data_IF_860106633095
#
_entry.id   IF_860106633095
#
_cell.length_a   1.000
_cell.length_b   1.000
_cell.length_c   1.000
_cell.angle_alpha   90.00
_cell.angle_beta   90.00
_cell.angle_gamma   90.00
#
_symmetry.space_group_name_H-M   'P 1'
#
loop_
_entity.id
_entity.type
_entity.pdbx_description
1 polymer ?
#
# COMPACT_ATOMS: atom_id res chain seq x y z
N UNK A 1 -5.31 2.80 24.53
CA UNK A 1 -5.09 2.33 22.92
C UNK A 1 -3.52 2.50 23.02
N UNK A 2 -2.48 1.54 22.67
CA UNK A 2 -1.23 1.96 22.67
C UNK A 2 -1.12 2.86 21.56
N UNK A 3 -0.22 4.06 22.17
CA UNK A 3 0.06 4.58 20.15
C UNK A 3 0.94 4.22 19.76
N UNK A 4 0.88 4.15 18.66
CA UNK A 4 1.93 3.55 17.52
C UNK A 4 2.82 4.10 17.03
N UNK A 5 3.89 3.78 17.38
CA UNK A 5 5.29 4.93 17.02
C UNK A 5 5.55 4.97 15.35
N UNK A 6 5.67 6.28 14.66
CA UNK A 6 5.37 5.74 13.44
C UNK A 6 6.27 7.30 12.51
N UNK A 7 7.95 7.22 13.36
CA UNK A 7 8.93 8.64 12.81
C UNK A 7 9.09 8.46 11.40
N UNK A 8 9.28 7.49 10.56
CA UNK A 8 9.46 7.08 9.63
C UNK A 8 8.06 7.46 8.45
N UNK A 9 6.88 7.21 8.74
CA UNK A 9 5.82 7.67 8.04
C UNK A 9 5.52 9.07 8.27
N UNK A 10 5.82 9.84 9.29
CA UNK A 10 5.82 10.89 9.09
C UNK A 10 6.71 11.40 8.69
N UNK A 11 7.90 11.57 8.43
CA UNK A 11 9.23 11.96 7.61
C UNK A 11 8.80 11.82 6.28
N UNK A 12 8.09 10.58 5.72
CA UNK A 12 7.56 10.47 4.66
C UNK A 12 6.31 11.38 3.88
N UNK A 13 5.46 11.51 4.80
CA UNK A 13 4.20 12.05 4.86
C UNK A 13 4.57 13.76 4.62
N UNK A 14 5.55 14.25 5.24
CA UNK A 14 6.12 15.68 5.16
C UNK A 14 6.53 15.72 4.12
N UNK A 15 7.89 14.67 3.26
CA UNK A 15 7.98 14.64 1.92
C UNK A 15 7.17 14.72 1.27
N UNK A 16 5.80 13.75 1.09
CA UNK A 16 5.20 13.55 -0.20
C UNK A 16 4.08 15.14 -0.21
N UNK A 17 3.94 15.53 1.14
CA UNK A 17 3.17 17.08 0.99
C UNK A 17 3.85 17.96 0.33
N UNK A 18 4.98 17.75 -0.19
CA UNK A 18 5.92 18.67 -1.22
C UNK A 18 5.80 18.70 -2.41
N UNK A 19 5.58 17.42 -2.94
CA UNK A 19 5.37 16.78 -4.06
C UNK A 19 4.24 16.40 -4.67
N UNK A 20 3.20 16.27 -4.23
CA UNK A 20 2.26 15.47 -4.11
C UNK A 20 0.57 16.46 -3.59
N UNK A 21 -0.33 16.74 -4.41
CA UNK A 21 -1.56 17.40 -3.22
C UNK A 21 -2.13 16.67 -2.23
N UNK A 22 -1.69 16.87 -1.18
CA UNK A 22 -2.47 16.37 0.14
C UNK A 22 -1.28 15.38 0.80
N UNK A 23 -0.06 15.30 0.04
CA UNK A 23 0.90 14.12 0.27
C UNK A 23 0.24 12.69 -0.21
N UNK A 24 -1.08 12.39 -0.83
CA UNK A 24 -1.38 11.04 -0.85
C UNK A 24 -2.21 11.30 -2.48
N UNK A 25 -2.14 9.65 -3.06
CA UNK A 25 -2.77 9.69 -4.16
C UNK A 25 -4.59 9.33 -4.37
N UNK A 26 -5.04 9.86 -2.85
CA UNK A 26 -6.26 9.45 -2.72
C UNK A 26 -6.74 10.56 -1.72
N UNK A 27 -7.59 11.33 -1.32
CA UNK A 27 -7.87 11.93 -0.05
C UNK A 27 -8.21 11.08 0.77
N UNK A 28 -8.83 9.85 0.97
CA UNK A 28 -9.24 9.51 1.99
C UNK A 28 -7.80 8.96 3.13
N UNK A 29 -6.73 8.89 1.85
CA UNK A 29 -5.83 8.13 2.48
C UNK A 29 -4.56 9.06 3.15
N UNK A 30 -5.37 10.33 3.58
CA UNK A 30 -4.40 11.45 4.37
C UNK A 30 -4.76 11.69 5.57
N UNK A 31 -5.88 10.46 6.02
CA UNK A 31 -6.09 10.89 7.76
C UNK A 31 -6.88 12.13 7.80
N UNK A 32 -7.00 13.07 6.99
CA UNK A 32 -8.12 14.62 7.32
C UNK A 32 -8.96 14.37 8.51
N UNK A 33 -9.95 13.18 8.08
CA UNK A 33 -11.84 13.01 8.75
C UNK A 33 -10.97 12.37 9.86
N UNK A 34 -9.99 11.48 10.46
CA UNK A 34 -9.91 10.86 11.74
C UNK A 34 -8.23 11.09 12.59
N UNK A 35 -7.81 12.06 11.82
CA UNK A 35 -6.65 12.80 12.66
C UNK A 35 -5.11 11.61 12.35
N UNK A 36 -4.24 12.05 13.11
CA UNK A 36 -2.83 11.57 13.01
C UNK A 36 -2.40 11.44 11.82
N UNK A 37 -1.43 10.85 11.43
CA UNK A 37 -0.37 11.10 10.24
C UNK A 37 -0.55 9.53 9.74
N UNK A 38 -0.82 9.49 8.47
CA UNK A 38 -0.77 7.99 7.30
C UNK A 38 0.09 7.71 7.45
N UNK A 39 -0.09 5.85 7.54
CA UNK A 39 0.92 4.90 7.67
C UNK A 39 1.28 4.47 6.08
N UNK A 40 2.68 4.45 6.45
CA UNK A 40 3.57 4.11 5.03
C UNK A 40 3.83 2.44 5.00
N UNK A 41 3.10 2.08 3.76
CA UNK A 41 3.47 0.58 3.76
C UNK A 41 4.43 0.33 3.25
N UNK A 42 5.53 -0.52 4.12
CA UNK A 42 6.68 -1.32 3.11
C UNK A 42 6.35 -2.84 2.55
N UNK A 43 5.77 -3.47 3.26
CA UNK A 43 4.98 -4.76 2.80
C UNK A 43 4.02 -5.24 3.00
N UNK A 44 3.46 -5.98 2.16
CA UNK A 44 2.32 -7.02 2.45
C UNK A 44 2.88 -8.45 2.13
N UNK A 45 2.02 -9.45 2.97
CA UNK A 45 2.43 -10.94 3.30
C UNK A 45 0.92 -11.43 3.88
N UNK A 46 0.51 -12.21 3.14
CA UNK A 46 -0.84 -12.89 3.55
C UNK A 46 -1.78 -12.01 4.07
N UNK A 47 -2.46 -12.24 5.30
CA UNK A 47 -3.45 -11.03 5.80
C UNK A 47 -2.92 -9.80 6.94
N UNK A 48 -1.38 -9.72 6.30
CA UNK A 48 -0.49 -8.86 7.13
C UNK A 48 0.12 -7.37 6.08
N UNK A 49 -0.34 -6.28 6.82
CA UNK A 49 1.01 -5.33 6.55
C UNK A 49 1.53 -4.93 7.26
N UNK A 50 2.94 -4.34 6.76
CA UNK A 50 3.96 -3.47 8.00
C UNK A 50 4.36 -2.80 7.34
N UNK A 51 4.25 -1.69 8.04
CA UNK A 51 4.84 0.23 8.04
C UNK A 51 6.52 0.00 7.93
N UNK A 52 6.66 1.30 7.26
CA UNK A 52 8.10 1.57 7.33
C UNK A 52 8.53 1.56 8.50
N UNK A 53 8.37 1.93 9.70
CA UNK A 53 8.42 1.72 10.95
C UNK A 53 8.92 0.36 11.56
N UNK A 54 7.92 -0.78 10.76
CA UNK A 54 8.03 -2.12 11.33
C UNK A 54 6.88 -2.08 12.34
N UNK A 55 5.75 -1.80 12.24
CA UNK A 55 4.80 -1.82 13.10
C UNK A 55 4.02 -2.94 11.92
N UNK A 56 3.34 -4.17 12.76
CA UNK A 56 2.05 -4.83 12.01
C UNK A 56 0.87 -4.74 12.19
N UNK A 57 -0.26 -4.88 11.00
CA UNK A 57 -1.08 -4.38 10.77
C UNK A 57 -2.17 -5.54 10.79
N UNK A 58 -3.40 -6.16 11.14
CA UNK A 58 -4.12 -7.35 10.34
C UNK A 58 -4.79 -6.18 9.46
N UNK A 59 -4.34 -6.66 7.92
CA UNK A 59 -5.83 -5.82 6.22
C UNK A 59 -7.19 -6.44 6.79
N UNK A 60 -8.19 -5.53 7.21
CA UNK A 60 -9.42 -5.65 7.03
C UNK A 60 -10.23 -5.48 5.77
N UNK A 61 -8.89 -4.50 5.17
CA UNK A 61 -9.07 -3.72 3.90
C UNK A 61 -9.11 -4.67 2.15
N UNK A 62 -7.90 -4.85 2.17
CA UNK A 62 -7.87 -6.08 1.28
C UNK A 62 -7.76 -5.11 -0.25
N UNK A 63 -7.14 -3.85 -0.36
CA UNK A 63 -6.83 -2.88 -1.19
C UNK A 63 -8.32 -2.63 -1.82
N UNK A 64 -9.14 -2.61 -0.32
CA UNK A 64 -10.84 -1.89 -1.28
C UNK A 64 -11.62 -3.55 -2.10
N UNK A 65 -11.00 -4.34 -1.81
CA UNK A 65 -11.68 -5.44 -2.78
C UNK A 65 -10.65 -6.76 -3.41
N UNK A 66 -9.36 -6.07 -4.03
CA UNK A 66 -8.74 -7.04 -4.66
C UNK A 66 -7.76 -7.70 -4.31
N UNK A 67 -7.54 -7.78 -3.31
CA UNK A 67 -7.15 -8.98 -2.20
C UNK A 67 -7.14 -10.10 -1.55
N UNK A 68 -8.48 -10.66 -2.68
CA UNK A 68 -8.63 -12.34 -2.11
C UNK A 68 -7.99 -13.22 -1.45
N UNK A 69 -6.79 -13.26 -1.66
CA UNK A 69 -5.95 -13.96 -1.66
C UNK A 69 -4.68 -13.77 -0.70
N UNK A 70 -5.29 -12.48 -0.16
CA UNK A 70 -4.06 -11.90 0.47
C UNK A 70 -2.79 -11.25 -0.03
N UNK A 71 -1.99 -10.70 0.10
CA UNK A 71 -0.91 -9.71 0.23
C UNK A 71 0.50 -10.71 -0.65
N UNK A 72 0.99 -10.70 -1.56
CA UNK A 72 2.28 -11.52 -1.84
C UNK A 72 1.73 -13.08 -2.17
N UNK A 73 0.48 -12.96 -2.52
CA UNK A 73 0.33 -14.79 -2.70
C UNK A 73 1.48 -15.33 -3.82
N UNK A 74 2.09 -16.28 -3.46
CA UNK A 74 2.69 -17.10 -4.36
C UNK A 74 2.63 -16.99 -5.75
N UNK A 75 1.76 -17.87 -6.04
CA UNK A 75 0.89 -18.07 -7.39
C UNK A 75 0.72 -17.17 -8.07
N UNK A 76 0.15 -16.00 -7.79
CA UNK A 76 -0.01 -14.98 -7.74
C UNK A 76 1.23 -13.66 -8.64
N UNK A 77 2.19 -13.78 -7.51
CA UNK A 77 3.32 -12.62 -7.85
C UNK A 77 4.29 -14.22 -8.57
N UNK A 78 4.44 -15.37 -9.12
CA UNK A 78 4.93 -15.92 -10.72
C UNK A 78 4.26 -15.86 -11.67
N UNK A 79 2.55 -15.91 -11.68
CA UNK A 79 2.03 -15.06 -12.42
C UNK A 79 2.24 -13.92 -13.15
N UNK A 80 2.43 -13.13 -12.30
CA UNK A 80 2.82 -11.57 -12.52
C UNK A 80 4.07 -11.45 -12.90
N UNK A 81 4.80 -12.17 -12.72
CA UNK A 81 6.33 -12.16 -12.87
C UNK A 81 6.61 -12.54 -14.59
N UNK A 82 5.76 -13.78 -14.56
CA UNK A 82 5.77 -13.90 -15.96
C UNK A 82 5.23 -13.03 -16.94
N UNK A 83 4.09 -12.40 -16.61
CA UNK A 83 3.27 -12.03 -17.69
C UNK A 83 4.18 -10.47 -18.12
N UNK A 84 5.05 -10.20 -17.02
CA UNK A 84 5.91 -8.82 -17.11
C UNK A 84 6.63 -9.10 -18.14
N UNK A 85 6.92 -10.10 -18.24
CA UNK A 85 8.19 -10.78 -19.58
C UNK A 85 7.28 -10.42 -20.37
N UNK A 86 6.21 -10.53 -20.75
CA UNK A 86 5.59 -9.96 -22.16
C UNK A 86 5.09 -8.72 -23.05
N UNK A 87 5.18 -7.82 -21.34
CA UNK A 87 4.82 -6.52 -21.19
C UNK A 87 3.78 -6.10 -20.67
N UNK A 88 3.82 -4.90 -20.40
CA UNK A 88 2.67 -4.39 -19.31
C UNK A 88 1.40 -3.65 -19.50
N UNK A 89 1.24 -3.40 -20.85
CA UNK A 89 0.01 -2.37 -21.72
C UNK A 89 0.67 -2.17 -23.18
N UNK A 90 -0.80 -2.69 -23.90
CA UNK A 90 -0.67 -2.95 -25.56
C UNK A 90 -1.19 -1.78 -26.06
N UNK A 91 -2.29 -1.14 -25.57
CA UNK A 91 -3.03 0.08 -26.43
C UNK A 91 -4.00 -0.70 -26.93
N UNK A 92 -4.29 -1.90 -27.19
CA UNK A 92 -5.36 -2.63 -28.14
C UNK A 92 -5.66 -4.32 -27.06
N UNK A 93 -6.57 -4.41 -27.23
CA UNK A 93 -7.08 -6.07 -26.71
C UNK A 93 -5.83 -6.84 -26.36
N UNK A 94 -5.52 -7.96 -25.43
CA UNK A 94 -4.63 -8.82 -25.28
C UNK A 94 -5.77 -10.02 -24.74
N UNK A 95 -4.96 -11.16 -24.58
CA UNK A 95 -5.57 -12.42 -23.95
C UNK A 95 -5.19 -12.18 -22.71
#
# INVERSE_FOLDING_TARGET
MTDVNTPESEALFSRAQVVSPGGVNSPVRAFRSVGGTPRFMKFGQGAWLTDVDGNRYLDFVGSWGPMLLGHAHPQVLDAVTAAIARGTSFGTPAE
#
